data_IF_594278610392
#
_entry.id   IF_594278610392
#
_cell.length_a   1.000
_cell.length_b   1.000
_cell.length_c   1.000
_cell.angle_alpha   90.00
_cell.angle_beta   90.00
_cell.angle_gamma   90.00
#
_symmetry.space_group_name_H-M   'P 1'
#
loop_
_entity.id
_entity.type
_entity.pdbx_description
1 polymer ?
#
# COMPACT_ATOMS: atom_id res chain seq x y z
N UNK A 1 0.76 -1.13 -8.67
CA UNK A 1 0.09 0.51 -9.08
C UNK A 1 -0.18 0.31 -10.70
N UNK A 2 -1.65 0.27 -11.17
CA UNK A 2 -2.01 0.21 -12.30
C UNK A 2 -1.12 1.18 -13.14
N UNK A 3 -0.97 2.64 -12.71
CA UNK A 3 -0.64 3.44 -13.52
C UNK A 3 0.90 3.28 -14.17
N UNK A 4 1.09 2.16 -14.27
CA UNK A 4 2.77 1.86 -14.33
C UNK A 4 2.65 1.27 -15.82
N UNK A 5 1.66 0.40 -15.67
CA UNK A 5 1.73 -0.76 -16.60
C UNK A 5 0.34 -0.28 -18.28
N UNK A 6 -0.13 0.22 -17.69
CA UNK A 6 -1.35 0.68 -18.89
C UNK A 6 -2.18 1.66 -19.28
N UNK A 7 -2.73 2.37 -18.12
CA UNK A 7 -3.24 3.36 -17.92
C UNK A 7 -3.21 4.33 -17.35
N UNK A 8 -3.59 5.23 -18.39
CA UNK A 8 -4.09 7.04 -17.52
C UNK A 8 -4.75 7.10 -16.02
N UNK A 9 -5.20 5.82 -15.79
CA UNK A 9 -6.13 6.19 -14.48
C UNK A 9 -5.37 5.05 -13.95
N UNK A 10 -5.11 5.46 -12.00
CA UNK A 10 -4.75 5.14 -11.02
C UNK A 10 -5.86 4.33 -10.51
N UNK A 11 -5.54 3.15 -9.71
CA UNK A 11 -6.75 2.56 -9.53
C UNK A 11 -7.54 3.09 -7.96
N UNK A 12 -8.60 2.79 -8.16
CA UNK A 12 -9.54 3.63 -7.59
C UNK A 12 -9.82 2.97 -6.08
N UNK A 13 -8.84 2.73 -5.20
CA UNK A 13 -8.85 1.82 -4.31
C UNK A 13 -9.71 2.14 -3.60
N UNK A 14 -9.63 3.46 -2.87
CA UNK A 14 -10.82 3.87 -1.94
C UNK A 14 -12.58 3.16 -2.34
N UNK A 15 -12.72 3.64 -3.43
CA UNK A 15 -13.90 3.33 -4.20
C UNK A 15 -13.99 1.92 -4.03
N UNK A 16 -12.53 1.24 -4.24
CA UNK A 16 -12.67 -0.87 -4.02
C UNK A 16 -13.30 -1.10 -2.55
N UNK A 17 -12.10 -0.72 -1.75
CA UNK A 17 -12.95 -0.69 -0.10
C UNK A 17 -14.04 -0.23 0.34
N UNK A 18 -14.58 0.53 0.16
CA UNK A 18 -16.11 1.09 0.57
C UNK A 18 -17.35 0.01 -0.60
N UNK A 19 -16.85 -0.53 -1.36
CA UNK A 19 -17.65 -1.54 -2.00
C UNK A 19 -17.45 -2.99 -1.18
N UNK A 20 -16.76 -2.80 -0.33
CA UNK A 20 -16.07 -4.14 0.38
C UNK A 20 -15.34 -5.36 -0.69
N UNK A 21 -14.64 -4.79 -1.70
CA UNK A 21 -13.59 -5.50 -2.02
C UNK A 21 -12.63 -5.85 -1.46
N UNK A 22 -12.29 -6.86 -1.66
CA UNK A 22 -11.13 -7.47 -0.68
C UNK A 22 -9.29 -6.78 -1.56
N UNK A 23 -9.22 -5.77 -0.68
CA UNK A 23 -7.48 -5.61 -1.78
C UNK A 23 -6.59 -5.95 -0.73
N UNK A 24 -5.09 -6.04 -1.55
CA UNK A 24 -3.74 -6.46 -1.02
C UNK A 24 -3.10 -5.29 -1.77
N UNK A 25 -1.58 -5.19 -1.47
CA UNK A 25 -0.69 -4.47 -1.56
C UNK A 25 0.38 -5.59 -2.08
N UNK A 26 0.74 -5.36 -3.48
CA UNK A 26 1.95 -6.52 -4.15
C UNK A 26 2.75 -5.13 -4.91
N UNK A 27 3.79 -5.56 -4.47
CA UNK A 27 5.07 -5.14 -5.44
C UNK A 27 5.08 -5.35 -6.90
N UNK A 28 4.61 -6.57 -7.59
CA UNK A 28 4.32 -6.97 -9.03
C UNK A 28 5.88 -7.03 -9.43
N UNK A 29 6.99 -7.90 -8.27
CA UNK A 29 8.51 -8.02 -8.49
C UNK A 29 8.24 -8.50 -10.28
N UNK A 30 9.44 -7.84 -10.87
CA UNK A 30 10.03 -7.53 -11.83
C UNK A 30 9.24 -6.46 -12.65
N UNK A 31 7.94 -6.64 -12.54
CA UNK A 31 7.04 -5.43 -13.49
C UNK A 31 7.10 -4.16 -12.97
N UNK A 32 6.86 -4.14 -11.48
CA UNK A 32 6.90 -3.26 -10.41
C UNK A 32 8.02 -2.47 -10.22
N UNK A 33 8.01 -1.16 -10.07
CA UNK A 33 9.17 -0.05 -9.88
C UNK A 33 9.49 -0.70 -8.40
N UNK A 34 9.04 -1.19 -7.40
CA UNK A 34 9.57 -1.21 -6.22
C UNK A 34 9.55 -2.38 -5.83
N UNK A 35 10.94 -2.96 -5.36
CA UNK A 35 10.98 -4.52 -4.83
C UNK A 35 9.74 -5.06 -3.47
N UNK A 36 10.41 -3.78 -2.27
CA UNK A 36 10.04 -3.90 -1.05
C UNK A 36 8.69 -3.28 -0.52
N UNK A 37 8.01 -4.22 -0.02
CA UNK A 37 6.33 -3.83 0.38
C UNK A 37 6.13 -2.39 0.89
N UNK A 38 7.36 -1.83 1.74
CA UNK A 38 7.27 -0.91 2.45
C UNK A 38 7.25 0.59 1.34
N UNK A 39 7.78 0.27 0.21
CA UNK A 39 8.15 1.29 -1.12
C UNK A 39 6.22 1.19 -1.54
N UNK A 40 6.07 0.21 -1.90
CA UNK A 40 4.12 0.29 -2.50
C UNK A 40 3.41 0.81 -1.50
N UNK A 41 3.72 0.60 -0.12
CA UNK A 41 3.21 1.12 1.10
C UNK A 41 2.73 2.73 0.94
N UNK A 42 4.37 3.16 0.70
CA UNK A 42 4.22 4.36 0.77
C UNK A 42 3.93 5.33 -0.55
N UNK A 43 3.90 4.36 -1.54
CA UNK A 43 3.19 5.09 -2.98
C UNK A 43 1.65 5.00 -2.85
N UNK A 44 1.00 4.12 -2.16
CA UNK A 44 -0.31 3.96 -1.85
C UNK A 44 -0.84 4.92 -1.48
N UNK A 45 -0.32 5.41 -0.18
CA UNK A 45 -0.33 7.02 0.57
C UNK A 45 -0.56 7.98 -0.18
N UNK A 46 1.03 8.59 -1.20
CA UNK A 46 1.16 9.06 -2.21
C UNK A 46 0.07 9.52 -3.11
N UNK A 47 -0.02 8.56 -3.55
CA UNK A 47 -1.21 8.17 -5.16
C UNK A 47 -1.86 8.88 -4.59
N UNK A 48 -2.55 7.98 -3.74
CA UNK A 48 -4.23 8.25 -2.99
C UNK A 48 -4.35 10.20 -2.42
N UNK A 49 -3.18 10.66 -2.31
CA UNK A 49 -3.30 12.08 -1.79
C UNK A 49 -3.26 12.97 -3.32
N UNK A 50 -2.11 12.52 -4.18
CA UNK A 50 -2.72 12.98 -5.38
C UNK A 50 -3.76 12.87 -5.89
N UNK A 51 -4.66 11.60 -6.35
CA UNK A 51 -5.58 11.39 -6.54
C UNK A 51 -6.91 12.10 -5.85
N UNK A 52 -6.66 12.70 -4.49
CA UNK A 52 -7.81 13.81 -4.17
C UNK A 52 -7.27 15.10 -4.12
N UNK A 53 -6.37 15.63 -4.54
CA UNK A 53 -5.88 16.89 -5.07
C UNK A 53 -6.31 17.17 -6.44
N UNK A 54 -6.59 15.72 -7.42
CA UNK A 54 -7.22 15.88 -8.91
C UNK A 54 -8.51 16.19 -8.48
N UNK A 55 -8.89 15.19 -8.14
CA UNK A 55 -10.57 15.41 -7.71
C UNK A 55 -10.88 16.58 -7.57
N UNK A 56 -10.53 17.28 -6.25
CA UNK A 56 -10.96 18.42 -5.81
C UNK A 56 -10.67 19.77 -6.70
N UNK A 57 -9.83 19.77 -7.63
CA UNK A 57 -9.30 20.57 -8.42
C UNK A 57 -10.29 20.46 -9.57
N UNK A 58 -11.23 19.19 -10.25
CA UNK A 58 -11.79 18.96 -11.23
C UNK A 58 -13.49 19.35 -10.93
N UNK A 59 -13.12 18.77 -9.96
CA UNK A 59 -14.59 19.06 -9.47
C UNK A 59 -15.06 20.76 -8.60
N UNK A 60 -14.37 21.13 -8.75
CA UNK A 60 -14.46 22.31 -7.59
C UNK A 60 -15.24 22.72 -6.13
N UNK A 61 -15.70 21.23 -5.78
CA UNK A 61 -15.68 20.52 -4.64
C UNK A 61 -15.49 20.61 -3.20
N UNK A 62 -15.74 21.53 -2.70
CA UNK A 62 -14.87 21.40 -1.52
C UNK A 62 -16.31 20.55 -0.55
N UNK A 63 -16.07 19.41 -0.25
CA UNK A 63 -16.40 18.66 0.70
C UNK A 63 -17.39 17.37 0.39
N UNK A 64 -16.77 16.75 -0.62
CA UNK A 64 -16.73 14.89 -0.88
C UNK A 64 -16.11 14.24 -0.22
N UNK A 65 -16.18 13.19 -0.07
CA UNK A 65 -15.61 12.19 0.90
C UNK A 65 -14.39 11.96 0.46
N UNK A 66 -13.36 11.69 1.46
CA UNK A 66 -11.77 11.60 1.26
C UNK A 66 -11.61 10.48 0.11
N UNK A 67 -10.61 10.66 -0.64
CA UNK A 67 -10.37 9.32 -0.90
C UNK A 67 -8.96 8.81 -0.69
N UNK A 68 -8.34 9.70 0.17
CA UNK A 68 -6.42 9.25 1.00
C UNK A 68 -6.91 7.89 1.47
N UNK A 69 -5.61 7.14 1.57
CA UNK A 69 -5.53 6.19 2.24
C UNK A 69 -4.29 6.25 3.24
N UNK A 70 -4.75 6.22 4.28
CA UNK A 70 -3.85 6.88 5.70
C UNK A 70 -2.78 5.52 5.75
N UNK A 71 -1.81 5.90 6.53
CA UNK A 71 -0.55 4.86 6.30
C UNK A 71 -1.06 3.43 7.43
N UNK A 72 -1.91 3.91 8.59
CA UNK A 72 -2.51 2.23 8.93
C UNK A 72 -3.40 1.64 8.19
N UNK A 73 -3.88 2.26 7.32
CA UNK A 73 -4.48 1.12 6.20
C UNK A 73 -3.58 0.66 5.15
N UNK A 74 -2.83 1.55 5.06
CA UNK A 74 -2.01 0.59 3.96
C UNK A 74 -1.26 -0.33 4.51
N UNK A 75 -0.73 -0.35 5.67
CA UNK A 75 -0.12 -1.19 6.55
C UNK A 75 -1.29 -1.99 6.90
N UNK A 76 -2.26 -2.28 6.80
CA UNK A 76 -3.41 -3.29 6.50
C UNK A 76 -3.27 -3.98 5.64
N UNK A 77 -3.53 -3.10 4.31
CA UNK A 77 -3.51 -3.94 3.19
C UNK A 77 -2.13 -4.72 2.71
N UNK A 78 -1.32 -3.86 3.55
CA UNK A 78 0.07 -4.93 2.95
C UNK A 78 0.16 -6.03 4.12
N UNK A 79 -0.30 -6.28 5.27
CA UNK A 79 -0.51 -7.81 5.96
C UNK A 79 -1.84 -8.30 5.76
N UNK A 80 -3.05 -7.71 7.38
CA UNK A 80 -3.93 -8.68 7.34
C UNK A 80 -4.87 -8.63 5.59
N UNK A 81 -4.65 -7.26 5.58
CA UNK A 81 -5.96 -6.82 4.04
C UNK A 81 -5.40 -8.14 3.13
N UNK A 82 -4.04 -7.81 2.76
CA UNK A 82 -3.84 -8.90 1.58
C UNK A 82 -3.55 -10.38 1.88
N UNK A 83 -3.85 -10.80 3.42
CA UNK A 83 -4.04 -11.93 3.55
C UNK A 83 -5.50 -12.69 2.87
N UNK A 84 -6.30 -11.86 3.69
CA UNK A 84 -7.85 -11.75 3.27
C UNK A 84 -8.20 -11.71 1.88
N UNK A 85 -7.31 -10.85 1.12
CA UNK A 85 -7.72 -11.01 -0.14
C UNK A 85 -6.93 -12.29 -0.78
N UNK A 86 -5.43 -12.79 -0.60
CA UNK A 86 -5.75 -13.97 -0.96
C UNK A 86 -6.15 -15.08 -0.28
N UNK A 87 -7.15 -15.06 0.34
CA UNK A 87 -8.12 -16.05 1.28
C UNK A 87 -6.96 -16.91 1.64
N UNK A 88 -5.82 -16.14 2.41
CA UNK A 88 -5.21 -17.28 3.63
C UNK A 88 -5.87 -17.92 4.53
N UNK A 89 -5.24 -18.99 4.72
CA UNK A 89 -6.34 -19.37 5.94
C UNK A 89 -6.39 -18.52 7.26
N UNK A 90 -7.13 -18.55 7.94
CA UNK A 90 -7.77 -17.82 9.68
C UNK A 90 -6.55 -17.61 10.15
N UNK A 91 -5.91 -16.29 10.75
CA UNK A 91 -4.78 -15.61 11.43
C UNK A 91 -3.21 -15.38 10.41
N UNK A 92 -3.42 -15.67 9.62
CA UNK A 92 -1.96 -15.23 9.01
C UNK A 92 -2.25 -13.00 8.56
N UNK A 93 -1.17 -12.27 8.97
CA UNK A 93 -0.99 -10.80 8.53
C UNK A 93 -0.90 -9.71 10.06
N UNK A 94 -1.31 -11.29 11.04
CA UNK A 94 -1.51 -10.14 12.44
C UNK A 94 -0.71 -10.82 13.52
N UNK A 95 -0.69 -10.51 14.80
CA UNK A 95 -0.19 -11.08 15.73
C UNK A 95 -1.36 -11.39 16.55
N UNK A 96 -1.10 -12.75 16.63
CA UNK A 96 -2.60 -13.00 17.92
C UNK A 96 -1.98 -14.51 19.00
N UNK A 97 -2.21 -14.89 20.01
CA UNK A 97 -1.90 -16.20 20.86
C UNK A 97 -2.46 -17.59 19.76
N UNK A 98 -1.74 -18.18 19.65
CA UNK A 98 -2.03 -19.36 18.52
C UNK A 98 -2.07 -19.21 17.21
N UNK A 99 -1.56 -18.10 16.36
CA UNK A 99 -1.98 -17.84 15.06
C UNK A 99 -0.17 -18.31 14.72
N UNK A 100 0.01 -18.56 13.24
CA UNK A 100 0.93 -18.39 12.11
C UNK A 100 1.94 -17.38 13.00
N UNK A 101 3.24 -17.77 13.09
CA UNK A 101 4.57 -16.48 13.40
C UNK A 101 4.92 -16.38 12.25
N UNK A 102 4.58 -14.74 11.37
CA UNK A 102 5.32 -14.72 10.38
C UNK A 102 5.52 -12.40 10.88
N UNK A 103 6.78 -12.74 10.79
CA UNK A 103 7.67 -11.41 10.62
C UNK A 103 8.85 -10.48 10.41
N UNK A 104 8.69 -10.02 10.09
CA UNK A 104 9.82 -9.13 9.48
C UNK A 104 10.08 -8.04 10.53
N UNK A 105 11.35 -8.06 11.06
CA UNK A 105 12.17 -6.70 11.98
C UNK A 105 12.99 -5.94 10.99
N UNK A 106 12.12 -4.79 10.86
CA UNK A 106 12.96 -3.56 10.10
C UNK A 106 13.78 -2.53 11.09
N UNK A 107 14.84 -2.64 10.55
CA UNK A 107 15.89 -1.72 11.45
C UNK A 107 16.12 -0.40 10.12
N UNK A 108 15.66 0.97 10.55
CA UNK A 108 15.05 1.90 9.77
C UNK A 108 16.77 2.74 9.54
N UNK A 109 17.73 2.31 10.40
CA UNK A 109 18.88 2.89 10.36
C UNK A 109 19.96 2.23 9.60
N UNK A 110 19.92 0.85 9.38
CA UNK A 110 20.48 -0.46 8.93
C UNK A 110 20.65 0.26 7.35
N UNK A 111 19.21 1.18 6.47
CA UNK A 111 19.92 1.51 4.95
C UNK A 111 20.72 2.49 5.28
N UNK A 112 20.28 3.41 6.48
CA UNK A 112 21.36 4.73 6.19
C UNK A 112 22.60 4.23 5.79
N UNK A 113 23.61 2.89 6.60
CA UNK A 113 24.89 2.55 6.73
C UNK A 113 25.19 1.89 5.52
N UNK A 114 24.21 1.35 4.91
CA UNK A 114 24.72 0.38 3.49
C UNK A 114 24.83 1.49 2.55
N UNK A 115 24.23 2.23 2.76
CA UNK A 115 24.40 3.59 1.47
C UNK A 115 25.71 4.20 1.79
N UNK A 116 25.90 4.77 3.05
CA UNK A 116 27.08 5.21 2.96
C UNK A 116 28.28 4.42 2.76
N UNK A 117 28.06 3.10 3.15
CA UNK A 117 29.46 2.19 2.60
C UNK A 117 29.32 2.12 0.89
N UNK A 118 28.62 2.52 0.04
CA UNK A 118 29.14 2.12 -1.32
C UNK A 118 29.73 4.04 -1.94
N UNK A 119 29.44 4.71 -0.73
CA UNK A 119 29.82 5.66 -1.57
C UNK A 119 31.33 6.39 -1.27
N UNK A 120 32.26 5.96 -0.67
CA UNK A 120 33.32 5.65 -0.28
C UNK A 120 34.39 4.51 -1.20
#
# INVERSE_FOLDING_TARGET
MNAYFSSTEVFRLREALDRGSKVGLGSDIAGGYELGIQGVMRMSVAVSRLREGFLKRENQATGGPSVKTPRIESLYLATKGGAEAMGLARGSGWFDVGMPFDAQQSTPFAIAALVMQRII
#
